data_IF_412896897110
#
_entry.id   IF_412896897110
#
_cell.length_a   1.000
_cell.length_b   1.000
_cell.length_c   1.000
_cell.angle_alpha   90.00
_cell.angle_beta   90.00
_cell.angle_gamma   90.00
#
_symmetry.space_group_name_H-M   'P 1'
#
loop_
_entity.id
_entity.type
_entity.pdbx_description
1 polymer ?
#
# COMPACT_ATOMS: atom_id res chain seq x y z
N UNK A 1 7.61 17.87 -13.76
CA UNK A 1 6.71 17.83 -14.61
C UNK A 1 6.75 16.45 -15.11
N UNK A 2 6.03 15.93 -15.15
CA UNK A 2 5.33 14.76 -16.11
C UNK A 2 4.87 15.09 -17.45
N UNK A 3 5.47 14.55 -18.39
CA UNK A 3 5.01 14.38 -19.76
C UNK A 3 4.14 13.34 -20.12
N UNK A 4 3.46 13.36 -20.95
CA UNK A 4 2.62 12.54 -21.50
C UNK A 4 3.20 11.23 -22.15
N UNK A 5 3.00 9.74 -21.04
CA UNK A 5 4.13 8.85 -21.57
C UNK A 5 3.22 8.07 -22.49
N UNK A 6 4.87 8.16 -23.77
CA UNK A 6 4.19 7.34 -24.85
C UNK A 6 4.67 5.93 -24.75
N UNK A 7 3.79 4.53 -24.65
CA UNK A 7 4.21 3.17 -24.56
C UNK A 7 4.95 2.68 -25.52
N UNK A 8 4.74 3.43 -26.75
CA UNK A 8 5.42 3.03 -27.90
C UNK A 8 6.87 3.11 -28.13
N UNK A 9 6.85 4.49 -27.41
CA UNK A 9 8.08 5.26 -27.78
C UNK A 9 9.27 4.01 -26.39
N UNK A 10 8.60 3.56 -25.64
CA UNK A 10 9.46 3.03 -24.72
C UNK A 10 9.57 1.51 -24.82
N UNK A 11 9.00 0.69 -26.25
CA UNK A 11 8.62 -0.66 -26.85
C UNK A 11 7.87 -1.07 -25.87
N UNK A 12 6.93 -0.65 -25.37
CA UNK A 12 5.48 -1.31 -24.79
C UNK A 12 4.29 -1.50 -25.36
N UNK A 13 4.04 -2.52 -26.08
CA UNK A 13 2.89 -2.34 -27.19
C UNK A 13 1.74 -2.13 -26.54
N UNK A 14 0.85 -1.08 -27.10
CA UNK A 14 -0.49 -0.73 -26.82
C UNK A 14 -1.22 -1.58 -26.12
N UNK A 15 -1.80 -1.72 -25.07
CA UNK A 15 -2.68 -2.56 -24.12
C UNK A 15 -3.79 -3.08 -24.72
N UNK A 16 -4.29 -4.33 -25.18
CA UNK A 16 -5.07 -4.80 -26.06
C UNK A 16 -5.88 -6.23 -25.23
N UNK A 17 -7.10 -6.77 -25.39
CA UNK A 17 -7.32 -8.23 -24.99
C UNK A 17 -6.58 -9.44 -26.07
N UNK A 18 -6.47 -8.54 -27.34
CA UNK A 18 -5.69 -9.57 -28.01
C UNK A 18 -4.51 -10.06 -27.56
N UNK A 19 -3.85 -9.34 -27.74
CA UNK A 19 -1.93 -9.53 -26.62
C UNK A 19 -2.02 -9.63 -25.48
N UNK A 20 -2.97 -9.51 -24.65
CA UNK A 20 -3.46 -9.84 -23.32
C UNK A 20 -2.37 -8.59 -22.12
N UNK A 21 -2.18 -7.66 -22.78
CA UNK A 21 -1.15 -7.06 -22.01
C UNK A 21 -2.07 -5.59 -21.36
N UNK A 22 -1.53 -5.56 -19.92
CA UNK A 22 -1.69 -4.71 -19.04
C UNK A 22 -0.76 -3.62 -18.18
N UNK A 23 -1.23 -2.77 -18.59
CA UNK A 23 0.54 -1.52 -18.19
C UNK A 23 -0.74 -0.83 -16.47
N UNK A 24 0.28 -1.00 -15.68
CA UNK A 24 -0.15 -0.49 -14.25
C UNK A 24 0.66 0.87 -14.23
N UNK A 25 0.30 1.78 -13.70
CA UNK A 25 1.29 3.10 -13.75
C UNK A 25 0.97 3.79 -12.36
N UNK A 26 2.00 3.66 -11.55
CA UNK A 26 1.67 4.46 -9.97
C UNK A 26 2.63 5.50 -9.37
N UNK A 27 1.81 6.67 -9.19
CA UNK A 27 2.24 7.83 -9.06
C UNK A 27 1.35 8.67 -7.09
N UNK A 28 2.84 9.45 -6.77
CA UNK A 28 1.91 9.64 -5.48
C UNK A 28 1.44 11.35 -5.65
N UNK A 29 1.40 11.84 -7.24
CA UNK A 29 0.65 13.29 -7.89
C UNK A 29 -0.89 12.50 -8.32
N UNK A 30 -1.84 13.29 -7.69
CA UNK A 30 -3.29 13.03 -8.19
C UNK A 30 -3.84 13.81 -9.74
N UNK A 31 -2.65 14.80 -9.94
CA UNK A 31 -2.63 15.66 -11.11
C UNK A 31 -2.76 15.13 -12.08
N UNK A 32 -1.81 13.82 -12.19
CA UNK A 32 -1.35 13.06 -13.57
C UNK A 32 -2.24 12.27 -14.31
N UNK A 33 -3.62 12.06 -13.68
CA UNK A 33 -4.50 10.89 -14.33
C UNK A 33 -5.21 11.33 -15.61
N UNK A 34 -5.40 12.42 -15.44
CA UNK A 34 -5.97 13.56 -16.99
C UNK A 34 -5.06 13.13 -18.51
N UNK A 35 -3.55 13.72 -18.12
CA UNK A 35 -2.58 13.60 -19.16
C UNK A 35 -2.82 11.71 -19.50
N UNK A 36 -2.41 10.61 -18.75
CA UNK A 36 -1.98 9.82 -18.80
C UNK A 36 -3.48 9.02 -19.40
N UNK A 37 -4.86 9.48 -19.92
CA UNK A 37 -6.09 9.04 -20.00
C UNK A 37 -6.02 7.35 -19.62
N UNK A 38 -5.79 7.25 -17.95
CA UNK A 38 -5.66 6.10 -17.60
C UNK A 38 -7.14 5.92 -16.64
N UNK A 39 -7.23 5.31 -16.39
CA UNK A 39 -8.47 4.43 -15.30
C UNK A 39 -7.41 5.24 -13.69
N UNK A 40 -7.95 5.93 -12.94
CA UNK A 40 -7.46 5.77 -11.50
C UNK A 40 -7.86 5.61 -10.27
N UNK A 41 -6.99 4.45 -9.81
CA UNK A 41 -7.46 4.00 -8.37
C UNK A 41 -6.83 5.03 -7.25
N UNK A 42 -7.20 4.84 -6.33
CA UNK A 42 -6.91 5.65 -5.29
C UNK A 42 -6.52 4.33 -4.47
N UNK A 43 -5.13 4.22 -4.10
CA UNK A 43 -4.97 3.87 -3.13
C UNK A 43 -4.96 4.52 -2.04
N UNK A 44 -5.87 4.04 -0.97
CA UNK A 44 -5.58 4.53 0.95
C UNK A 44 -5.57 4.01 1.18
N UNK A 45 -5.07 5.04 2.80
CA UNK A 45 -4.73 4.24 4.00
C UNK A 45 -5.45 3.16 4.40
N UNK A 46 -5.21 2.11 5.60
CA UNK A 46 -6.20 1.51 5.67
C UNK A 46 -6.99 1.59 6.67
N UNK A 47 -8.23 1.17 7.07
CA UNK A 47 -9.16 1.47 8.03
C UNK A 47 -8.48 1.10 9.02
N UNK A 48 -9.04 1.60 10.56
CA UNK A 48 -8.64 1.11 11.57
C UNK A 48 -8.20 -0.80 11.88
N UNK A 49 -9.61 -0.86 11.35
CA UNK A 49 -10.04 -2.52 11.60
C UNK A 49 -8.93 -3.54 10.40
N UNK A 50 -8.46 -2.60 9.32
CA UNK A 50 -7.61 -3.52 8.44
C UNK A 50 -6.54 -3.07 8.76
N UNK A 51 -6.09 -2.10 9.91
CA UNK A 51 -4.55 -1.70 10.14
C UNK A 51 -4.71 -2.91 11.33
N UNK A 52 -5.51 -3.29 12.13
CA UNK A 52 -5.32 -4.32 13.15
C UNK A 52 -4.82 -5.39 13.05
N UNK A 53 -5.88 -5.94 11.92
CA UNK A 53 -5.45 -7.40 10.99
C UNK A 53 -4.96 -7.36 10.33
N UNK A 54 -4.11 -6.11 9.26
CA UNK A 54 -2.77 -6.52 9.01
C UNK A 54 -1.74 -6.60 9.95
N UNK A 55 -1.97 -5.78 11.18
CA UNK A 55 -0.78 -5.73 12.41
C UNK A 55 -0.91 -7.16 12.77
N UNK A 56 -1.69 -7.82 12.94
CA UNK A 56 -1.84 -9.21 13.29
C UNK A 56 -1.55 -10.49 12.47
N UNK A 57 -1.52 -10.55 11.18
CA UNK A 57 -0.81 -10.91 10.59
C UNK A 57 0.68 -10.86 10.56
N UNK A 58 1.16 -10.36 10.85
CA UNK A 58 2.49 -9.38 10.60
C UNK A 58 3.35 -10.07 12.00
N UNK A 59 2.39 -10.02 13.37
CA UNK A 59 2.64 -10.41 14.48
C UNK A 59 2.69 -12.01 14.82
N UNK A 60 1.49 -12.53 13.36
CA UNK A 60 1.71 -14.25 13.92
C UNK A 60 0.64 -14.47 15.71
N UNK A 61 0.80 -15.65 15.83
CA UNK A 61 0.47 -15.87 17.21
C UNK A 61 1.07 -15.69 18.32
N UNK A 62 1.85 -14.17 18.34
CA UNK A 62 2.51 -13.76 19.55
C UNK A 62 2.09 -12.84 20.52
N UNK A 63 0.48 -12.33 19.54
CA UNK A 63 -0.08 -11.23 20.53
C UNK A 63 -1.24 -11.88 21.54
N UNK A 64 -1.34 -13.36 21.73
CA UNK A 64 -1.98 -13.94 22.53
C UNK A 64 -2.55 -13.80 23.75
N UNK A 65 -1.03 -12.99 24.67
CA UNK A 65 -1.28 -12.02 26.27
C UNK A 65 -2.48 -11.04 25.93
N UNK A 66 -2.80 -10.61 26.96
CA UNK A 66 -3.70 -9.52 26.68
C UNK A 66 -2.88 -8.39 27.12
N UNK A 67 -1.85 -8.33 27.60
CA UNK A 67 -1.08 -7.08 27.88
C UNK A 67 -0.29 -6.20 26.62
N UNK A 68 0.33 -7.66 25.86
CA UNK A 68 0.65 -7.30 24.53
C UNK A 68 -0.51 -7.02 23.59
N UNK A 69 -1.47 -7.54 23.38
CA UNK A 69 -2.30 -7.51 22.92
C UNK A 69 -2.25 -5.12 22.61
N UNK A 70 -2.80 -5.26 24.05
CA UNK A 70 -3.58 -2.95 24.11
C UNK A 70 -2.27 -2.89 23.98
N UNK A 71 -0.61 -2.90 24.04
CA UNK A 71 0.46 -2.13 23.59
C UNK A 71 0.64 -2.33 21.80
N UNK A 72 0.19 -3.58 21.32
CA UNK A 72 0.28 -3.84 20.12
C UNK A 72 -1.30 -2.64 19.73
N UNK A 73 -2.33 -2.46 19.90
CA UNK A 73 -2.74 -1.55 19.32
C UNK A 73 -2.45 -0.34 19.29
N UNK A 74 -2.11 0.10 20.35
CA UNK A 74 -1.33 1.59 20.68
C UNK A 74 0.01 2.12 19.78
N UNK A 75 0.65 0.99 19.66
CA UNK A 75 1.51 0.93 18.56
C UNK A 75 1.05 1.18 17.58
N UNK A 76 -0.45 0.28 16.85
CA UNK A 76 -0.98 0.45 15.53
C UNK A 76 -1.31 1.73 15.19
N UNK A 77 -2.24 2.20 16.44
CA UNK A 77 -2.78 3.32 16.27
C UNK A 77 -1.85 4.80 16.06
N UNK A 78 -0.45 4.73 16.39
CA UNK A 78 0.28 5.63 16.08
C UNK A 78 0.60 5.25 14.77
N UNK A 79 0.72 4.47 14.08
CA UNK A 79 0.92 4.28 12.28
C UNK A 79 0.25 4.87 11.66
N UNK A 80 -0.98 5.67 11.99
CA UNK A 80 -2.02 6.31 11.09
C UNK A 80 -2.65 5.38 10.33
N UNK A 81 -2.83 4.65 10.09
CA UNK A 81 -2.67 3.43 9.54
C UNK A 81 -1.97 3.34 8.27
N UNK A 82 -0.91 3.59 7.81
CA UNK A 82 -0.12 3.26 7.22
C UNK A 82 0.77 1.84 7.08
N UNK A 83 0.16 0.78 5.90
CA UNK A 83 0.54 -0.22 5.85
C UNK A 83 2.16 -0.49 5.67
N UNK A 84 3.04 0.53 5.67
CA UNK A 84 4.72 0.50 5.97
C UNK A 84 4.64 1.00 7.48
N UNK A 85 3.95 1.88 7.53
CA UNK A 85 4.72 2.25 9.23
C UNK A 85 4.39 1.09 10.01
N UNK A 86 2.93 0.76 10.35
CA UNK A 86 2.54 -0.63 10.70
C UNK A 86 3.48 -2.30 10.83
N UNK A 87 4.02 -2.07 9.49
CA UNK A 87 5.06 -3.16 9.31
C UNK A 87 6.58 -2.71 9.87
N UNK A 88 6.76 -1.83 9.86
CA UNK A 88 8.18 -1.71 10.55
C UNK A 88 7.87 -1.33 12.34
N UNK A 89 6.91 -1.04 12.67
CA UNK A 89 6.92 -0.83 14.11
C UNK A 89 6.96 -2.36 15.26
N UNK A 90 6.59 -2.87 14.13
CA UNK A 90 6.91 -4.64 15.05
C UNK A 90 8.21 -4.90 15.24
N UNK A 91 8.88 -4.51 14.04
CA UNK A 91 9.97 -4.86 14.21
C UNK A 91 11.10 -4.44 15.23
N UNK A 92 10.15 -3.22 15.78
CA UNK A 92 11.04 -2.49 17.04
C UNK A 92 10.77 -3.04 18.06
N UNK A 93 9.53 -3.56 18.64
CA UNK A 93 8.85 -3.75 19.61
C UNK A 93 9.34 -5.18 20.17
N UNK A 94 9.59 -5.88 19.46
CA UNK A 94 9.42 -7.56 19.59
C UNK A 94 10.85 -7.96 19.29
N UNK A 95 11.96 -6.99 19.26
CA UNK A 95 13.48 -7.28 19.31
C UNK A 95 14.56 -6.73 20.21
N UNK A 96 13.94 -6.49 21.19
CA UNK A 96 13.85 -5.97 22.38
C UNK A 96 14.01 -7.45 23.72
#
# INVERSE_FOLDING_TARGET
MWKQFDLVEVGIPIPSEENGCKVVLTTRDKGIFGPMQAHAIEVRVLSEDESWEFFKNIVGGVIHSKDIEHLAKDVAKECRNLPLAIKNSWRIYVWC
#
